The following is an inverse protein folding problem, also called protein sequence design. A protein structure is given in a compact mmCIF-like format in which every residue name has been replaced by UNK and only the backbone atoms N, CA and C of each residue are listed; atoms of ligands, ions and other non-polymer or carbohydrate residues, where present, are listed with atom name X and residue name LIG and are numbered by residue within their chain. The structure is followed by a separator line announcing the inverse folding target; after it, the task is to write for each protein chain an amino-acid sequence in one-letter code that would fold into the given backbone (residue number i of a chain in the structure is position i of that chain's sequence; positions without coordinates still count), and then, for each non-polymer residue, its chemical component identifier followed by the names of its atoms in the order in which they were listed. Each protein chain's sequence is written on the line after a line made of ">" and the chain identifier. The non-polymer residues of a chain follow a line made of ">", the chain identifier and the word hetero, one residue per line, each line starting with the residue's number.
data_IF_195077493734
#
_entry.id   IF_195077493734
#
_cell.length_a   1.000
_cell.length_b   1.000
_cell.length_c   1.000
_cell.angle_alpha   90.00
_cell.angle_beta   90.00
_cell.angle_gamma   90.00
#
_symmetry.space_group_name_H-M   'P 1'
#
loop_
_entity.id
_entity.type
_entity.pdbx_description
1 polymer ?
#
# COMPACT_ATOMS: atom_id res chain seq x y z
N UNK A 1 -5.68 -13.83 11.75
CA UNK A 1 -6.70 -12.79 10.92
C UNK A 1 -6.12 -12.83 10.04
N UNK A 2 -6.74 -13.24 8.59
CA UNK A 2 -5.76 -13.00 7.31
C UNK A 2 -5.81 -11.62 6.78
N UNK A 3 -4.62 -10.89 6.16
CA UNK A 3 -4.48 -9.99 5.63
C UNK A 3 -5.59 -9.96 4.01
N UNK A 4 -6.55 -9.40 3.21
CA UNK A 4 -6.97 -9.70 2.16
C UNK A 4 -6.07 -8.27 1.23
N UNK A 5 -5.12 -8.58 0.34
CA UNK A 5 -4.43 -8.16 -0.46
C UNK A 5 -5.40 -7.70 -1.67
N UNK A 6 -4.76 -6.10 -2.56
CA UNK A 6 -4.99 -6.03 -3.68
C UNK A 6 -5.24 -7.09 -4.61
N UNK A 7 -6.66 -6.91 -5.70
CA UNK A 7 -6.11 -7.87 -6.24
C UNK A 7 -5.45 -7.73 -7.63
N UNK A 8 -4.40 -8.53 -7.90
CA UNK A 8 -3.36 -7.70 -9.11
C UNK A 8 -4.45 -8.33 -10.71
N UNK A 9 -4.33 -7.45 -11.34
CA UNK A 9 -5.19 -7.57 -12.46
C UNK A 9 -3.94 -8.26 -13.50
N UNK A 10 -3.87 -9.08 -13.95
CA UNK A 10 -3.05 -10.04 -14.62
C UNK A 10 -3.43 -9.17 -16.17
N UNK A 11 -2.40 -8.00 -16.92
CA UNK A 11 -2.93 -8.02 -18.04
C UNK A 11 -1.67 -8.78 -19.27
N UNK A 12 -2.38 -9.91 -20.11
CA UNK A 12 -1.90 -10.64 -20.63
C UNK A 12 -0.79 -9.59 -21.44
N UNK A 13 0.35 -10.05 -22.60
CA UNK A 13 1.42 -9.43 -22.85
C UNK A 13 1.09 -8.36 -24.02
N UNK A 14 -0.17 -8.41 -24.51
CA UNK A 14 -0.96 -7.50 -25.36
C UNK A 14 -1.99 -6.43 -25.38
N UNK A 15 -1.79 -6.14 -24.32
CA UNK A 15 -2.83 -4.54 -23.92
C UNK A 15 -1.99 -3.18 -24.50
N UNK A 16 -2.98 -2.71 -25.39
CA UNK A 16 -2.81 -1.46 -25.34
C UNK A 16 -3.67 -0.99 -24.09
N UNK A 17 -2.97 0.28 -23.45
CA UNK A 17 -3.66 1.10 -22.67
C UNK A 17 -3.38 2.94 -23.14
N UNK A 18 -4.17 3.38 -22.75
CA UNK A 18 -4.31 5.25 -22.77
C UNK A 18 -5.02 5.31 -21.37
N UNK A 19 -4.10 6.41 -21.29
CA UNK A 19 -4.64 7.08 -19.90
C UNK A 19 -5.41 8.93 -20.30
N UNK A 20 -6.58 9.30 -19.96
CA UNK A 20 -7.07 10.46 -20.23
C UNK A 20 -7.26 11.47 -18.52
N UNK A 21 -6.85 12.68 -18.58
CA UNK A 21 -7.48 13.04 -17.31
C UNK A 21 -8.56 14.06 -16.95
N UNK A 22 -9.53 13.23 -16.01
CA UNK A 22 -11.17 14.67 -16.19
C UNK A 22 -10.27 15.81 -15.03
N UNK A 23 -10.12 17.19 -15.46
CA UNK A 23 -10.32 17.92 -14.26
C UNK A 23 -11.63 18.23 -13.41
N UNK A 24 -11.32 18.61 -12.30
CA UNK A 24 -12.48 18.55 -11.33
C UNK A 24 -12.29 19.56 -9.96
N UNK A 25 -13.14 20.37 -9.94
CA UNK A 25 -13.39 20.97 -8.40
C UNK A 25 -14.18 20.44 -7.23
N UNK A 26 -13.79 20.09 -5.84
CA UNK A 26 -14.33 19.84 -5.20
C UNK A 26 -14.64 20.51 -3.81
N UNK A 27 -15.32 20.41 -3.09
CA UNK A 27 -16.02 21.53 -1.40
C UNK A 27 -14.73 20.23 -0.86
N UNK A 28 -13.89 20.72 -0.31
CA UNK A 28 -13.36 19.71 1.34
C UNK A 28 -14.19 19.75 2.66
N UNK A 29 -14.53 18.67 2.31
CA UNK A 29 -15.80 18.28 4.04
C UNK A 29 -15.11 18.71 5.07
N UNK A 30 -13.98 19.10 5.38
CA UNK A 30 -13.22 19.44 6.76
C UNK A 30 -12.85 21.11 7.00
N UNK A 31 -12.41 21.23 5.73
CA UNK A 31 -12.22 22.78 6.20
C UNK A 31 -13.07 23.60 5.02
N UNK A 32 -13.96 23.41 4.27
CA UNK A 32 -15.24 24.10 3.71
C UNK A 32 -14.29 24.99 2.27
N UNK A 33 -12.77 24.38 1.98
CA UNK A 33 -11.88 25.15 1.43
C UNK A 33 -12.46 24.48 -0.60
N UNK A 34 -12.73 25.09 -1.28
CA UNK A 34 -12.28 24.54 -2.68
C UNK A 34 -11.06 24.16 -3.33
N UNK A 35 -11.27 23.08 -3.58
CA UNK A 35 -9.99 22.27 -4.03
C UNK A 35 -10.20 22.01 -5.76
N UNK A 36 -9.07 21.96 -6.51
CA UNK A 36 -8.92 21.16 -7.54
C UNK A 36 -7.92 20.06 -8.02
N UNK A 37 -8.80 19.01 -8.65
CA UNK A 37 -7.83 18.04 -8.60
C UNK A 37 -7.95 17.50 -10.34
N UNK A 38 -7.32 16.27 -10.34
CA UNK A 38 -7.43 15.55 -11.72
C UNK A 38 -7.62 13.87 -11.68
N UNK A 39 -8.58 13.37 -12.13
CA UNK A 39 -8.99 12.22 -12.22
C UNK A 39 -8.57 11.19 -13.17
N UNK A 40 -7.31 10.76 -13.37
CA UNK A 40 -6.67 9.75 -14.36
C UNK A 40 -7.52 8.53 -14.68
N UNK A 41 -8.18 8.15 -16.16
CA UNK A 41 -8.88 7.09 -16.85
C UNK A 41 -8.36 6.67 -17.58
N UNK A 42 -8.46 5.27 -17.16
CA UNK A 42 -7.30 3.87 -17.92
C UNK A 42 -8.52 4.05 -18.85
N UNK A 43 -8.12 3.88 -20.05
CA UNK A 43 -8.69 2.79 -20.77
C UNK A 43 -7.97 2.04 -21.33
N UNK A 44 -8.68 0.32 -22.14
CA UNK A 44 -7.99 -0.77 -22.24
C UNK A 44 -8.40 -1.57 -24.00
N UNK A 45 -7.64 -1.51 -24.66
CA UNK A 45 -7.88 -2.02 -26.02
C UNK A 45 -8.78 -3.83 -25.67
N UNK A 46 -9.72 -3.90 -25.63
CA UNK A 46 -10.84 -5.57 -25.40
C UNK A 46 -10.06 -6.50 -26.66
N UNK A 47 -9.56 -6.25 -27.33
CA UNK A 47 -9.24 -7.23 -28.85
C UNK A 47 -8.26 -7.74 -28.52
N UNK A 48 -7.80 -8.99 -28.64
CA UNK A 48 -6.59 -9.77 -28.79
C UNK A 48 -5.74 -8.95 -29.81
N UNK A 49 -4.36 -8.23 -30.17
CA UNK A 49 -3.34 -8.25 -30.43
C UNK A 49 -2.52 -8.48 -31.27
N UNK A 50 -2.49 -8.73 -32.42
CA UNK A 50 -1.10 -9.31 -33.20
C UNK A 50 -0.11 -8.84 -33.25
N UNK A 51 1.38 -9.98 -32.96
CA UNK A 51 2.36 -9.27 -32.47
C UNK A 51 2.58 -8.69 -34.23
N UNK A 52 3.37 -7.62 -34.49
CA UNK A 52 4.08 -6.58 -35.07
C UNK A 52 2.91 -6.09 -36.34
N UNK A 53 1.72 -5.93 -35.73
CA UNK A 53 0.71 -4.90 -36.38
C UNK A 53 -0.01 -3.44 -35.50
N UNK A 54 0.04 -2.62 -35.44
CA UNK A 54 -0.45 -1.78 -34.68
C UNK A 54 -1.65 -2.00 -34.30
N UNK A 55 -1.82 -0.99 -33.22
CA UNK A 55 -2.71 -1.32 -32.06
C UNK A 55 -3.99 -0.11 -32.15
N UNK A 56 -5.12 0.26 -31.76
CA UNK A 56 -4.94 1.56 -31.79
C UNK A 56 -6.16 1.40 -30.19
N UNK A 57 -6.46 2.09 -29.56
CA UNK A 57 -7.31 2.31 -28.33
C UNK A 57 -8.49 3.42 -28.14
N UNK A 58 -9.75 3.49 -28.57
CA UNK A 58 -10.85 4.31 -28.42
C UNK A 58 -10.69 4.72 -26.98
N UNK A 59 -10.30 5.93 -27.19
CA UNK A 59 -10.37 6.79 -25.78
C UNK A 59 -11.26 7.96 -26.39
N UNK A 60 -12.76 7.30 -25.78
CA UNK A 60 -13.94 8.27 -25.41
C UNK A 60 -13.71 9.30 -24.81
N UNK A 61 -14.48 10.35 -24.68
CA UNK A 61 -14.49 11.37 -23.71
C UNK A 61 -14.68 11.28 -22.38
N UNK A 62 -14.35 11.05 -20.72
CA UNK A 62 -15.11 10.46 -20.19
C UNK A 62 -15.10 11.93 -18.85
N UNK A 63 -16.58 12.43 -18.45
CA UNK A 63 -16.96 12.89 -17.59
C UNK A 63 -17.24 12.42 -16.17
N UNK A 64 -16.57 11.78 -15.48
CA UNK A 64 -17.28 11.55 -13.96
C UNK A 64 -18.35 11.99 -13.35
N UNK A 65 -19.10 11.67 -12.81
CA UNK A 65 -20.43 12.12 -12.24
C UNK A 65 -20.01 12.56 -10.96
N UNK A 66 -20.62 14.17 -10.37
CA UNK A 66 -20.24 14.50 -9.04
C UNK A 66 -19.90 13.32 -7.71
N UNK A 67 -21.21 12.32 -7.56
CA UNK A 67 -20.59 11.10 -7.14
C UNK A 67 -19.53 10.20 -7.11
N UNK A 68 -19.15 10.14 -8.40
CA UNK A 68 -17.79 9.35 -8.61
C UNK A 68 -16.59 10.12 -8.18
N UNK A 69 -16.72 11.22 -8.39
CA UNK A 69 -15.71 12.45 -8.06
C UNK A 69 -15.29 12.44 -6.35
N UNK A 70 -16.32 12.18 -5.91
CA UNK A 70 -16.85 12.47 -4.89
C UNK A 70 -15.99 10.83 -3.83
N UNK A 71 -16.44 9.80 -4.67
CA UNK A 71 -16.02 8.52 -3.70
C UNK A 71 -14.35 8.30 -4.16
N UNK A 72 -13.84 9.07 -5.37
CA UNK A 72 -12.66 9.26 -5.41
C UNK A 72 -11.80 9.90 -5.11
N UNK A 73 -12.26 11.18 -4.44
CA UNK A 73 -11.89 11.71 -3.31
C UNK A 73 -11.51 11.02 -2.25
N UNK A 74 -12.98 10.58 -1.31
CA UNK A 74 -12.46 9.59 -0.46
C UNK A 74 -11.76 8.64 -0.17
N UNK A 75 -11.55 7.76 -1.53
CA UNK A 75 -10.65 6.83 -1.76
C UNK A 75 -9.16 7.30 -2.23
N UNK A 76 -8.98 8.40 -2.19
CA UNK A 76 -7.89 8.91 -2.60
C UNK A 76 -7.10 9.45 -0.44
N UNK A 77 -7.98 9.39 0.03
CA UNK A 77 -8.31 10.16 1.24
C UNK A 77 -7.54 8.61 2.18
N UNK A 78 -8.39 7.67 1.88
CA UNK A 78 -8.02 6.49 2.25
C UNK A 78 -7.18 5.18 2.02
N UNK A 79 -6.71 5.96 1.19
CA UNK A 79 -4.99 5.32 0.44
C UNK A 79 -3.82 6.52 1.08
N UNK A 80 -4.03 7.51 1.58
CA UNK A 80 -3.68 8.05 2.23
C UNK A 80 -3.31 8.01 3.81
N UNK A 81 -4.10 7.30 3.99
CA UNK A 81 -4.40 7.30 5.80
C UNK A 81 -3.64 5.78 5.70
N UNK A 82 -3.44 4.57 4.37
CA UNK A 82 -2.79 3.52 4.54
C UNK A 82 -1.46 3.78 4.74
N UNK A 83 -1.30 4.55 3.49
CA UNK A 83 0.20 5.19 3.76
C UNK A 83 0.69 6.01 5.03
N UNK A 84 -0.01 6.90 6.01
CA UNK A 84 -0.01 7.27 6.68
C UNK A 84 0.42 6.16 7.90
N UNK A 85 -0.64 5.48 7.94
CA UNK A 85 -0.56 4.17 9.00
C UNK A 85 1.22 3.24 8.88
N UNK A 86 1.32 2.79 7.40
CA UNK A 86 2.01 2.44 7.41
C UNK A 86 3.66 2.62 7.57
N UNK A 87 3.67 4.12 7.34
CA UNK A 87 4.49 4.74 8.05
C UNK A 87 4.94 4.85 9.25
N UNK A 88 3.67 5.16 10.44
CA UNK A 88 3.69 5.21 11.73
C UNK A 88 4.69 3.68 12.39
N UNK A 89 4.36 2.60 11.40
CA UNK A 89 4.98 1.08 11.87
C UNK A 89 6.08 1.29 11.63
N UNK A 90 6.17 1.61 10.61
CA UNK A 90 8.49 2.37 10.02
C UNK A 90 8.85 2.72 11.39
N UNK A 91 8.12 4.13 11.47
CA UNK A 91 8.67 4.50 12.93
C UNK A 91 8.85 3.62 13.96
N UNK A 92 7.71 2.73 14.51
CA UNK A 92 7.97 2.04 15.79
C UNK A 92 8.85 1.02 15.39
N UNK A 93 8.89 0.74 14.31
CA UNK A 93 10.32 -0.56 14.14
C UNK A 93 11.50 0.33 14.10
N UNK A 94 11.69 1.62 13.59
CA UNK A 94 12.98 1.73 13.89
C UNK A 94 13.18 2.10 14.96
N UNK A 95 12.53 2.35 16.26
CA UNK A 95 12.46 2.36 17.61
C UNK A 95 12.83 1.07 18.26
N UNK A 96 11.97 -0.09 18.03
CA UNK A 96 12.19 -1.23 18.34
C UNK A 96 13.11 -2.17 17.89
N UNK A 97 14.27 -1.30 16.89
CA UNK A 97 15.22 -2.10 16.62
C UNK A 97 16.54 -1.27 16.75
N UNK A 98 16.43 -0.15 16.74
CA UNK A 98 17.28 0.78 17.88
C UNK A 98 17.56 -0.13 19.07
N UNK A 99 16.48 -0.60 19.48
CA UNK A 99 16.44 -0.65 21.21
C UNK A 99 17.03 -2.27 20.90
N UNK A 100 17.17 -3.13 19.68
CA UNK A 100 17.77 -4.01 19.90
C UNK A 100 18.83 -4.25 20.26
N UNK A 101 19.53 -3.03 18.83
CA UNK A 101 20.80 -2.93 18.59
C UNK A 101 21.66 -2.52 19.38
N UNK A 102 21.07 -1.32 19.98
CA UNK A 102 21.54 -1.03 21.17
C UNK A 102 22.31 -1.63 22.37
N UNK A 103 21.41 -2.63 22.56
CA UNK A 103 21.54 -3.68 23.72
C UNK A 103 22.63 -4.82 23.35
N UNK A 104 23.21 -4.71 22.03
CA UNK A 104 23.91 -5.88 21.44
C UNK A 104 25.06 -4.81 20.97
N UNK A 105 25.35 -4.14 20.63
CA UNK A 105 26.48 -3.15 19.63
C UNK A 105 26.99 -2.19 19.56
N UNK A 106 25.82 -1.20 20.80
CA UNK A 106 26.92 0.08 20.94
C UNK A 106 26.79 1.25 19.93
N UNK A 107 26.30 0.78 18.61
CA UNK A 107 26.27 1.74 16.79
C UNK A 107 24.55 2.27 17.18
N UNK A 108 24.79 3.74 16.92
CA UNK A 108 23.65 3.75 16.73
C UNK A 108 23.81 4.65 15.61
N UNK A 109 24.33 4.59 14.22
CA UNK A 109 24.51 5.05 13.17
C UNK A 109 24.09 4.46 12.10
N UNK A 110 23.93 3.38 12.22
CA UNK A 110 23.18 2.65 11.16
C UNK A 110 21.77 1.83 11.05
N UNK A 111 21.10 3.10 11.85
CA UNK A 111 19.72 2.25 11.95
C UNK A 111 18.75 3.28 11.22
N UNK A 112 18.97 4.29 10.58
CA UNK A 112 18.27 5.32 10.18
C UNK A 112 18.30 4.62 8.48
N UNK A 113 19.11 4.04 8.31
CA UNK A 113 19.26 4.04 6.65
C UNK A 113 18.44 2.83 6.32
N UNK A 114 17.90 1.84 7.63
CA UNK A 114 17.54 0.38 7.25
C UNK A 114 15.73 1.22 6.52
N UNK A 115 15.91 0.33 5.48
CA UNK A 115 14.36 -0.11 4.70
C UNK A 115 13.49 -0.60 5.70
N UNK A 116 12.52 -0.56 5.46
CA UNK A 116 10.87 -1.06 5.97
C UNK A 116 11.47 -2.80 6.26
N UNK A 117 11.79 -3.24 4.88
CA UNK A 117 11.92 -4.75 4.70
C UNK A 117 12.97 -5.22 5.82
N UNK A 118 14.38 -4.23 5.87
CA UNK A 118 15.28 -4.79 6.56
C UNK A 118 14.85 -4.65 8.53
N UNK A 119 13.72 -3.76 8.86
CA UNK A 119 13.57 -3.39 9.84
C UNK A 119 12.74 -4.60 10.27
N UNK A 120 11.88 -4.78 9.55
CA UNK A 120 11.27 -5.47 10.33
C UNK A 120 11.86 -7.35 10.48
N UNK A 121 12.93 -7.29 9.38
CA UNK A 121 13.19 -8.79 9.25
C UNK A 121 13.94 -8.53 10.51
N UNK A 122 14.68 -7.56 11.02
CA UNK A 122 15.92 -7.72 12.18
C UNK A 122 14.99 -8.17 13.84
N UNK A 123 13.57 -7.49 13.66
CA UNK A 123 12.50 -7.69 14.84
C UNK A 123 12.40 -8.67 15.12
N UNK A 124 11.61 -9.74 13.66
CA UNK A 124 11.07 -10.66 13.75
C UNK A 124 12.03 -11.76 14.12
N UNK A 125 13.30 -11.50 13.77
CA UNK A 125 14.42 -12.57 14.03
C UNK A 125 14.64 -12.46 15.66
N UNK A 126 14.86 -11.11 15.98
CA UNK A 126 15.03 -11.17 17.61
C UNK A 126 14.03 -11.76 18.28
N UNK A 127 12.78 -11.32 17.78
CA UNK A 127 11.59 -12.18 18.47
C UNK A 127 11.89 -13.88 18.22
N UNK A 128 12.34 -14.38 17.33
CA UNK A 128 12.51 -15.76 17.53
C UNK A 128 13.39 -16.10 18.21
N UNK A 129 14.83 -15.14 18.44
CA UNK A 129 15.68 -15.87 19.45
C UNK A 129 15.56 -15.46 20.72
N UNK A 130 14.85 -14.29 21.38
CA UNK A 130 14.60 -14.12 22.34
C UNK A 130 13.79 -14.70 23.36
N UNK A 131 13.89 -15.69 24.19
CA UNK A 131 12.98 -16.22 25.36
C UNK A 131 11.69 -15.44 25.53
N UNK A 132 12.21 -14.37 26.03
CA UNK A 132 11.19 -13.22 26.32
C UNK A 132 9.76 -13.22 25.71
N UNK A 133 10.25 -12.60 24.06
CA UNK A 133 9.10 -12.60 23.21
C UNK A 133 9.59 -13.57 22.04
N UNK A 134 9.63 -14.52 22.19
CA UNK A 134 9.17 -15.42 21.80
C UNK A 134 8.04 -16.30 21.18
N UNK A 135 7.11 -16.16 22.34
CA UNK A 135 5.30 -16.06 22.19
C UNK A 135 4.99 -14.87 20.87
N UNK A 136 5.96 -13.98 20.74
CA UNK A 136 5.08 -13.12 19.78
C UNK A 136 5.56 -13.64 18.40
N UNK A 137 6.39 -14.55 18.56
CA UNK A 137 6.65 -14.30 17.40
C UNK A 137 5.79 -15.57 16.17
N UNK A 138 4.53 -15.56 15.36
CA UNK A 138 3.87 -16.35 14.85
C UNK A 138 4.27 -16.33 13.30
N UNK A 139 4.13 -17.65 12.66
CA UNK A 139 4.68 -17.77 11.54
C UNK A 139 3.33 -17.24 10.43
N UNK A 140 2.15 -17.11 10.78
CA UNK A 140 1.00 -16.29 10.32
C UNK A 140 1.02 -15.08 10.36
N UNK A 141 2.00 -14.44 11.60
CA UNK A 141 1.85 -12.93 11.85
C UNK A 141 3.38 -12.43 10.78
N UNK A 142 4.37 -13.47 10.51
CA UNK A 142 5.06 -13.13 9.49
C UNK A 142 5.11 -12.89 8.58
N UNK A 143 4.64 -13.95 7.76
CA UNK A 143 3.23 -13.50 6.37
C UNK A 143 2.49 -12.91 6.12
N UNK A 144 1.64 -12.29 6.77
CA UNK A 144 0.98 -11.49 6.36
C UNK A 144 1.61 -9.36 6.48
N UNK A 145 2.97 -9.84 7.93
CA UNK A 145 3.81 -8.62 8.05
C UNK A 145 4.40 -8.32 6.55
N UNK A 146 4.74 -9.43 5.63
CA UNK A 146 5.28 -8.91 4.59
C UNK A 146 4.87 -8.56 3.41
N UNK A 147 3.36 -9.33 3.57
CA UNK A 147 2.44 -8.72 2.89
C UNK A 147 1.63 -7.29 3.34
N UNK A 148 1.77 -6.63 4.50
CA UNK A 148 1.73 -5.72 4.54
C UNK A 148 2.36 -4.33 4.15
N UNK A 149 3.28 -5.16 4.10
CA UNK A 149 4.73 -4.20 3.13
C UNK A 149 4.86 -3.95 1.93
N UNK A 150 4.40 -5.51 1.22
CA UNK A 150 4.04 -5.05 0.27
C UNK A 150 2.68 -4.69 -0.58
N UNK A 151 1.89 -4.86 0.32
CA UNK A 151 0.34 -3.52 0.15
C UNK A 151 1.01 -1.96 0.63
N UNK A 152 1.55 -1.87 1.21
CA UNK A 152 1.90 -0.73 1.29
C UNK A 152 3.10 0.19 0.18
N UNK A 153 3.94 -0.37 -0.72
CA UNK A 153 4.46 -0.06 -1.71
C UNK A 153 3.33 -0.11 -3.23
N UNK A 154 2.19 -0.43 -3.13
CA UNK A 154 0.98 -0.20 -4.31
C UNK A 154 0.46 1.34 -3.54
N UNK A 155 0.18 1.18 -2.64
CA UNK A 155 -0.19 1.94 -2.40
C UNK A 155 0.37 4.02 -2.27
N UNK A 156 1.56 3.54 -1.68
CA UNK A 156 2.65 4.68 -1.61
C UNK A 156 2.92 5.23 -3.22
N UNK A 157 2.94 3.90 -4.05
CA UNK A 157 3.85 4.22 -5.55
C UNK A 157 2.77 4.17 -6.43
N UNK A 158 1.59 3.40 -5.88
CA UNK A 158 0.54 3.76 -7.79
C UNK A 158 0.13 5.04 -7.38
N UNK A 159 -0.67 5.13 -8.90
CA UNK A 159 -1.43 6.24 -9.35
C UNK A 159 -2.83 5.99 -8.85
N UNK A 160 -3.83 5.85 -8.34
CA UNK A 160 -5.44 5.88 -8.35
C UNK A 160 -5.95 5.86 -9.68
N UNK A 161 -6.76 5.49 -10.41
CA UNK A 161 -7.63 5.75 -11.74
C UNK A 161 -8.72 4.76 -11.48
N UNK A 162 -9.44 5.76 -12.19
CA UNK A 162 -10.81 4.97 -12.87
C UNK A 162 -10.84 4.02 -13.87
N UNK A 163 -10.87 2.94 -13.93
CA UNK A 163 -10.89 1.81 -14.96
C UNK A 163 -12.43 2.18 -16.13
N UNK A 164 -12.06 2.72 -17.29
CA UNK A 164 -13.01 3.16 -18.24
C UNK A 164 -14.24 2.37 -18.43
N UNK A 165 -13.96 0.42 -18.66
CA UNK A 165 -14.76 0.43 -19.11
C UNK A 165 -15.77 -0.69 -18.37
N UNK A 166 -15.61 -0.70 -16.84
CA UNK A 166 -16.62 -1.09 -15.31
C UNK A 166 -16.89 0.20 -14.75
N UNK A 167 -15.89 1.30 -14.91
CA UNK A 167 -15.70 2.47 -13.39
C UNK A 167 -15.05 1.91 -12.36
N UNK A 168 -14.55 0.75 -12.47
CA UNK A 168 -14.05 0.30 -11.33
C UNK A 168 -12.74 1.29 -10.70
N UNK A 169 -12.46 1.56 -9.23
CA UNK A 169 -11.20 2.18 -8.81
C UNK A 169 -9.98 1.22 -9.01
N UNK A 170 -8.81 1.86 -9.56
CA UNK A 170 -7.85 0.23 -9.45
C UNK A 170 -6.76 1.41 -9.40
N UNK A 171 -5.56 0.82 -8.81
CA UNK A 171 -4.34 1.24 -8.52
C UNK A 171 -3.05 1.30 -9.52
N UNK A 172 -2.68 1.90 -10.07
CA UNK A 172 -1.31 1.47 -11.15
C UNK A 172 -0.24 1.89 -10.44
N UNK A 173 0.33 0.71 -10.65
CA UNK A 173 1.51 0.78 -9.72
C UNK A 173 2.91 0.02 -10.43
N UNK A 174 4.39 0.44 -10.40
CA UNK A 174 5.00 -0.93 -11.01
C UNK A 174 5.32 -1.74 -10.63
N UNK A 175 5.46 -3.18 -10.79
CA UNK A 175 5.73 -4.39 -10.16
C UNK A 175 7.37 -4.29 -9.92
N UNK A 176 7.96 -4.39 -8.97
CA UNK A 176 9.27 -4.44 -8.02
C UNK A 176 9.88 -5.56 -8.89
N UNK A 177 9.51 -6.76 -8.78
CA UNK A 177 10.07 -7.75 -9.64
C UNK A 177 9.90 -8.00 -11.15
N UNK A 178 9.22 -7.57 -11.30
CA UNK A 178 9.20 -8.17 -13.18
C UNK A 178 9.18 -6.38 -13.67
N UNK A 179 9.42 -5.40 -13.20
CA UNK A 179 9.13 -3.89 -13.88
C UNK A 179 8.31 -3.28 -14.49
N UNK A 180 7.43 -4.40 -14.45
CA UNK A 180 6.18 -3.81 -15.61
C UNK A 180 5.62 -3.19 -14.34
N UNK A 181 4.55 -2.15 -15.33
CA UNK A 181 3.31 -1.66 -14.79
C UNK A 181 2.28 -2.63 -14.45
N UNK A 182 1.46 -2.44 -13.24
CA UNK A 182 0.30 -3.29 -12.89
C UNK A 182 -0.29 -2.80 -12.61
N UNK A 183 -1.89 -3.46 -12.50
CA UNK A 183 -3.23 -2.46 -12.00
C UNK A 183 -3.33 -3.46 -10.92
N UNK A 184 -3.84 -2.73 -9.64
CA UNK A 184 -4.28 -3.74 -8.49
C UNK A 184 -6.01 -3.07 -7.99
N UNK A 185 -7.36 -3.97 -8.08
CA UNK A 185 -8.00 -3.75 -7.84
C UNK A 185 -8.28 -3.32 -6.46
N UNK A 186 -9.03 -1.90 -5.75
CA UNK A 186 -8.75 -1.87 -4.45
C UNK A 186 -10.01 -1.70 -4.07
N UNK A 187 -10.68 -2.64 -3.43
CA UNK A 187 -11.77 -2.63 -2.43
C UNK A 187 -12.21 -1.81 -1.07
N UNK A 188 -13.81 -1.87 -0.67
CA UNK A 188 -13.19 -1.40 0.52
C UNK A 188 -12.76 -2.10 1.64
N UNK A 189 -13.32 -3.64 1.87
CA UNK A 189 -13.17 -4.12 2.13
C UNK A 189 -11.33 -4.72 2.17
N UNK A 190 -10.84 -4.55 1.66
CA UNK A 190 -9.00 -4.55 1.12
C UNK A 190 -8.04 -3.56 2.20
N UNK A 191 -9.14 -2.54 2.28
CA UNK A 191 -8.77 -0.91 2.93
C UNK A 191 -9.03 -1.39 4.66
N UNK A 192 -9.60 -2.14 4.47
CA UNK A 192 -10.71 -2.68 6.00
C UNK A 192 -9.49 -3.54 6.70
N UNK A 193 -9.60 -4.69 5.70
CA UNK A 193 -8.37 -5.37 6.36
C UNK A 193 -6.90 -5.14 6.22
N UNK A 194 -6.59 -3.98 5.44
CA UNK A 194 -5.10 -3.32 6.10
C UNK A 194 -4.87 -2.31 6.89
N UNK A 195 -6.08 -1.64 7.57
CA UNK A 195 -6.18 -0.94 8.72
C UNK A 195 -5.77 -2.01 9.99
N UNK A 196 -7.17 -2.98 9.89
CA UNK A 196 -7.22 -3.88 11.08
C UNK A 196 -5.64 -4.39 10.98
N UNK A 197 -5.14 -4.91 9.99
CA UNK A 197 -3.67 -5.74 10.53
C UNK A 197 -2.78 -4.48 10.96
N UNK A 198 -2.59 -2.88 10.42
CA UNK A 198 -1.99 -2.17 10.92
C UNK A 198 -2.53 -1.90 12.69
N UNK A 199 -3.94 -2.26 13.47
CA UNK A 199 -3.91 -2.32 14.48
C UNK A 199 -3.18 -3.55 15.69
N UNK A 200 -2.90 -4.56 14.61
CA UNK A 200 -2.39 -5.82 15.38
C UNK A 200 -0.70 -5.56 14.87
N UNK A 201 0.41 -4.98 13.75
CA UNK A 201 1.73 -4.57 14.11
C UNK A 201 1.37 -3.46 15.25
N UNK A 202 0.61 -2.69 15.54
CA UNK A 202 0.75 -1.52 16.22
C UNK A 202 0.72 -2.27 17.58
N UNK A 203 -0.09 -2.84 18.16
CA UNK A 203 -0.51 -3.72 19.35
C UNK A 203 0.98 -4.98 19.62
N UNK A 204 1.74 -5.41 18.51
CA UNK A 204 2.60 -6.25 18.43
C UNK A 204 3.77 -5.51 19.12
N UNK A 205 4.33 -4.33 18.41
CA UNK A 205 5.18 -3.37 18.99
C UNK A 205 5.39 -2.73 20.10
N UNK A 206 3.89 -2.64 20.58
CA UNK A 206 3.99 -1.95 21.78
C UNK A 206 4.14 -3.30 23.02
N UNK A 207 3.85 -4.46 22.66
CA UNK A 207 3.82 -5.89 23.43
C UNK A 207 5.24 -6.08 23.68
N UNK A 208 5.81 -5.89 22.53
CA UNK A 208 7.64 -6.18 22.90
C UNK A 208 8.25 -5.14 23.82
N UNK A 209 7.72 -4.13 23.77
CA UNK A 209 8.32 -2.50 24.35
C UNK A 209 7.58 -2.90 26.08
N UNK A 210 6.68 -3.61 25.85
CA UNK A 210 6.23 -3.65 27.72
C UNK A 210 7.08 -4.65 28.06
N UNK A 211 6.95 -5.76 27.46
CA UNK A 211 8.39 -6.72 27.98
C UNK A 211 9.55 -6.48 28.32
N UNK A 212 10.28 -5.79 27.47
CA UNK A 212 11.14 -5.21 27.60
C UNK A 212 11.77 -4.08 28.60
N UNK A 213 10.46 -3.31 28.75
CA UNK A 213 10.89 -2.53 29.57
C UNK A 213 10.31 -2.68 31.37
N UNK A 214 9.76 -4.15 31.37
CA UNK A 214 9.13 -5.03 32.38
C UNK A 214 10.74 -5.58 33.53
N UNK A 215 12.00 -5.63 32.39
CA UNK A 215 12.61 -6.38 33.22
C UNK A 215 14.11 -5.37 33.64
N UNK A 216 13.47 -4.13 33.76
CA UNK A 216 14.88 -3.44 34.39
C UNK A 216 14.66 -3.46 35.74
#
# INVERSE_FOLDING_TARGET
>A
MELLSPERIVLTNRFIKATSEYSYTYQDSVHGIAKYGTIPTIFFNTEEWKPGTEGTVQVAHFAPSPEKIEKYVLFQELINTCINNAEDIKNKLHTAVGYILHKSSGSNKLVGSYDFMKLKDIFVEHLKKDNATRHLANKTLRRNFNQFILDRNIYTHGKLNIRYNDKQFVITYLDNHTKIESLAVVTKEIIQSYYRFYTVLRKLIADFHNIKNKKI
#
